data_IF_950837026697
#
_entry.id   IF_950837026697
#
_cell.length_a   1.000
_cell.length_b   1.000
_cell.length_c   1.000
_cell.angle_alpha   90.00
_cell.angle_beta   90.00
_cell.angle_gamma   90.00
#
_symmetry.space_group_name_H-M   'P 1'
#
loop_
_entity.id
_entity.type
_entity.pdbx_description
1 polymer ?
#
# COMPACT_ATOMS: atom_id res chain seq x y z
N UNK A 1 14.44 -14.81 69.23
CA UNK A 1 15.84 -14.87 68.88
C UNK A 1 16.23 -16.18 67.96
N UNK A 2 15.94 -16.16 66.57
CA UNK A 2 17.15 -17.00 66.43
C UNK A 2 17.08 -16.62 64.40
N UNK A 3 18.68 -16.64 64.30
CA UNK A 3 19.72 -15.98 63.77
C UNK A 3 19.54 -16.68 62.45
N UNK A 4 19.53 -16.41 61.52
CA UNK A 4 19.83 -16.39 59.76
C UNK A 4 21.59 -16.77 59.61
N UNK A 5 21.76 -18.06 59.00
CA UNK A 5 23.10 -18.06 58.58
C UNK A 5 22.92 -17.38 57.15
N UNK A 6 24.26 -17.37 56.78
CA UNK A 6 24.25 -16.76 55.86
C UNK A 6 24.12 -16.83 53.82
N UNK A 7 24.25 -15.91 53.49
CA UNK A 7 24.17 -16.14 51.64
C UNK A 7 25.89 -16.89 51.30
N UNK A 8 26.02 -18.09 50.41
CA UNK A 8 27.16 -17.89 49.77
C UNK A 8 26.79 -17.55 48.22
N UNK A 9 27.51 -16.53 47.35
CA UNK A 9 27.51 -16.37 46.15
C UNK A 9 27.91 -17.26 45.28
N UNK A 10 27.51 -18.45 44.47
CA UNK A 10 27.61 -18.84 43.56
C UNK A 10 28.46 -18.16 42.17
N UNK A 11 29.51 -18.55 42.11
CA UNK A 11 30.47 -17.99 40.81
C UNK A 11 30.05 -18.90 39.85
N UNK A 12 29.70 -18.12 38.73
CA UNK A 12 28.88 -18.48 37.72
C UNK A 12 30.20 -18.48 36.47
N UNK A 13 31.00 -19.41 35.85
CA UNK A 13 32.33 -19.09 35.25
C UNK A 13 30.76 -18.99 33.71
N UNK A 14 31.51 -17.85 33.52
CA UNK A 14 31.64 -17.61 31.45
C UNK A 14 32.62 -17.93 30.69
N UNK A 15 31.50 -19.28 29.65
CA UNK A 15 32.40 -19.43 28.68
C UNK A 15 32.36 -18.81 27.69
N UNK A 16 33.54 -18.10 27.54
CA UNK A 16 33.39 -17.37 26.05
C UNK A 16 33.79 -18.26 25.07
N UNK A 17 32.44 -18.51 24.14
CA UNK A 17 32.83 -19.04 22.99
C UNK A 17 33.34 -17.79 21.86
N UNK A 18 34.39 -17.69 21.29
CA UNK A 18 35.04 -17.20 20.29
C UNK A 18 34.44 -17.36 19.07
N UNK A 19 32.68 -16.70 18.65
CA UNK A 19 32.43 -16.70 17.29
C UNK A 19 33.54 -15.61 16.35
N UNK A 20 33.92 -15.97 15.68
CA UNK A 20 34.80 -15.50 14.13
C UNK A 20 33.65 -14.16 13.70
N UNK A 21 34.10 -13.16 14.19
CA UNK A 21 32.98 -12.03 13.38
C UNK A 21 33.57 -11.75 11.92
N UNK A 22 32.93 -12.81 11.38
CA UNK A 22 33.06 -12.27 10.05
C UNK A 22 32.19 -10.61 9.75
N UNK A 23 32.96 -10.15 9.40
CA UNK A 23 32.90 -8.68 9.44
C UNK A 23 31.14 -8.07 8.82
N UNK A 24 30.60 -7.52 9.77
CA UNK A 24 28.97 -7.13 9.69
C UNK A 24 29.77 -5.57 8.72
N UNK A 25 29.86 -5.93 7.84
CA UNK A 25 29.55 -5.18 6.28
C UNK A 25 28.48 -4.06 6.89
N UNK A 26 28.72 -3.04 6.20
CA UNK A 26 27.29 -2.20 6.83
C UNK A 26 26.09 -2.68 5.63
N UNK A 27 24.94 -2.35 5.17
CA UNK A 27 24.22 -2.43 4.03
C UNK A 27 24.73 -1.79 3.31
N UNK A 28 25.43 -2.12 1.75
CA UNK A 28 26.26 -0.78 0.78
C UNK A 28 24.01 -0.40 0.57
N UNK A 29 24.11 0.87 1.27
CA UNK A 29 22.96 1.40 0.17
C UNK A 29 23.05 1.01 -1.33
N UNK A 30 21.90 0.64 -1.53
CA UNK A 30 21.98 -0.06 -2.85
C UNK A 30 21.52 1.04 -3.76
N UNK A 31 22.22 1.17 -4.89
CA UNK A 31 22.24 2.27 -5.79
C UNK A 31 20.79 2.28 -6.15
N UNK A 32 20.05 3.15 -5.93
CA UNK A 32 18.21 3.78 -6.04
C UNK A 32 18.58 3.06 -7.69
N UNK A 33 18.23 2.24 -8.42
CA UNK A 33 18.54 1.97 -9.92
C UNK A 33 16.53 2.95 -10.23
N UNK A 34 16.86 4.05 -10.76
CA UNK A 34 15.79 4.64 -11.20
C UNK A 34 15.06 3.66 -12.58
N UNK A 35 13.81 2.99 -11.90
CA UNK A 35 13.05 2.62 -12.65
C UNK A 35 12.10 3.34 -13.42
N UNK A 36 12.09 3.18 -15.12
CA UNK A 36 11.57 3.71 -15.50
C UNK A 36 10.55 2.50 -15.36
N UNK A 37 9.37 3.00 -14.45
CA UNK A 37 8.02 2.03 -14.63
C UNK A 37 7.56 2.34 -15.55
N UNK A 38 7.57 1.79 -16.75
CA UNK A 38 6.88 1.91 -17.74
C UNK A 38 5.62 1.22 -17.72
N UNK A 39 4.33 1.15 -17.36
CA UNK A 39 3.76 -0.05 -17.17
C UNK A 39 3.75 -0.80 -18.38
N UNK A 40 3.10 -1.84 -18.00
CA UNK A 40 2.77 -2.84 -19.36
C UNK A 40 1.32 -2.46 -19.52
N UNK A 41 0.83 -2.55 -20.92
CA UNK A 41 -0.49 -1.91 -21.38
C UNK A 41 -1.10 -2.73 -22.13
N UNK A 42 -1.08 -4.11 -21.24
CA UNK A 42 -1.94 -5.29 -21.54
C UNK A 42 -3.30 -4.89 -20.64
N UNK A 43 -3.01 -4.45 -19.11
CA UNK A 43 -4.29 -4.36 -18.55
C UNK A 43 -4.80 -3.05 -18.43
N UNK A 44 -6.19 -2.73 -18.48
CA UNK A 44 -6.87 -1.61 -18.57
C UNK A 44 -6.52 -0.73 -17.32
N UNK A 45 -7.22 0.59 -17.45
CA UNK A 45 -7.41 1.16 -16.73
C UNK A 45 -8.78 1.31 -16.44
N UNK A 46 -9.42 0.83 -15.28
CA UNK A 46 -11.04 0.88 -15.36
C UNK A 46 -10.98 2.63 -14.03
N UNK A 47 -12.28 3.45 -14.66
CA UNK A 47 -12.04 4.79 -13.97
C UNK A 47 -13.59 4.40 -12.92
N UNK A 48 -13.56 4.30 -11.50
CA UNK A 48 -14.53 4.04 -10.67
C UNK A 48 -15.40 5.56 -10.75
N UNK A 49 -16.75 4.95 -10.91
CA UNK A 49 -17.91 6.22 -11.00
C UNK A 49 -17.66 6.55 -9.42
N UNK A 50 -17.99 5.95 -8.49
CA UNK A 50 -18.36 6.52 -6.95
C UNK A 50 -16.81 6.15 -6.92
N UNK A 51 -16.62 7.12 -5.81
CA UNK A 51 -15.38 7.04 -4.96
C UNK A 51 -15.48 7.89 -3.20
N UNK A 52 -14.92 6.59 -2.07
CA UNK A 52 -15.07 6.91 -0.59
C UNK A 52 -14.49 7.92 -0.62
N UNK A 53 -14.71 9.25 -0.08
CA UNK A 53 -13.77 10.23 0.48
C UNK A 53 -14.10 9.84 1.64
N UNK A 54 -13.04 9.54 2.72
CA UNK A 54 -13.35 9.12 4.02
C UNK A 54 -12.70 10.25 5.15
N UNK A 55 -12.03 11.59 4.74
CA UNK A 55 -12.08 12.23 5.79
C UNK A 55 -13.47 13.19 5.51
N UNK A 56 -14.25 13.20 4.46
CA UNK A 56 -15.75 13.50 4.26
C UNK A 56 -16.86 12.82 4.80
N UNK A 57 -16.57 11.78 4.41
CA UNK A 57 -17.73 10.82 5.24
C UNK A 57 -18.74 10.40 4.08
N UNK A 58 -18.22 10.46 2.82
CA UNK A 58 -19.37 10.18 2.03
C UNK A 58 -18.50 10.31 0.82
N UNK A 59 -19.16 9.40 -0.52
CA UNK A 59 -19.08 8.91 -1.54
C UNK A 59 -19.13 10.22 -2.78
N UNK A 60 -17.93 10.61 -3.28
CA UNK A 60 -18.32 11.59 -4.24
C UNK A 60 -18.40 10.56 -5.73
N UNK A 61 -19.04 11.48 -6.85
CA UNK A 61 -19.23 11.10 -8.37
C UNK A 61 -17.93 11.50 -9.37
N UNK A 62 -17.33 10.96 -10.40
CA UNK A 62 -16.64 11.36 -11.25
C UNK A 62 -17.02 10.25 -12.65
N UNK A 63 -17.70 10.56 -13.48
CA UNK A 63 -17.71 10.36 -14.77
C UNK A 63 -16.03 9.80 -15.23
N UNK A 64 -16.27 8.84 -16.62
CA UNK A 64 -14.96 8.52 -17.17
C UNK A 64 -14.67 9.71 -18.00
N UNK A 65 -15.41 10.99 -17.93
CA UNK A 65 -15.07 11.83 -19.03
C UNK A 65 -14.31 12.96 -18.25
N UNK A 66 -14.76 13.03 -17.03
CA UNK A 66 -14.44 13.59 -15.62
C UNK A 66 -13.05 13.55 -15.41
N UNK A 67 -12.69 12.36 -15.51
CA UNK A 67 -11.14 12.04 -15.49
C UNK A 67 -10.44 12.49 -16.40
N UNK A 68 -10.71 13.16 -17.33
CA UNK A 68 -9.75 13.68 -18.54
C UNK A 68 -10.09 14.88 -18.69
N UNK A 69 -10.33 15.67 -17.31
CA UNK A 69 -10.74 16.97 -17.54
C UNK A 69 -9.39 17.32 -16.20
N UNK A 70 -8.57 18.11 -16.61
CA UNK A 70 -7.22 18.47 -15.74
C UNK A 70 -8.13 19.17 -14.39
N UNK A 71 -9.04 19.78 -14.60
CA UNK A 71 -9.37 20.33 -13.45
C UNK A 71 -10.21 19.47 -11.96
N UNK A 72 -10.61 18.66 -12.62
CA UNK A 72 -11.24 17.45 -12.13
C UNK A 72 -10.21 17.13 -10.55
N UNK A 73 -10.88 16.71 -9.57
CA UNK A 73 -10.46 15.98 -8.22
C UNK A 73 -9.59 15.05 -8.54
N UNK A 74 -9.40 13.92 -8.67
CA UNK A 74 -8.95 12.89 -9.91
C UNK A 74 -9.12 13.49 -11.42
N UNK A 75 -7.99 13.31 -12.01
CA UNK A 75 -7.19 13.35 -13.12
C UNK A 75 -6.39 12.58 -13.88
N UNK A 76 -6.44 12.24 -15.40
CA UNK A 76 -5.36 12.06 -16.06
C UNK A 76 -4.08 12.34 -15.93
N UNK A 77 -3.80 13.82 -16.14
CA UNK A 77 -3.29 14.24 -15.95
C UNK A 77 -2.29 14.46 -14.86
N UNK A 78 -2.94 13.79 -13.45
CA UNK A 78 -2.31 13.33 -12.32
C UNK A 78 -2.31 12.68 -11.89
N UNK A 79 -1.42 11.29 -12.77
CA UNK A 79 -1.58 9.76 -12.40
C UNK A 79 -0.10 9.16 -12.98
N UNK A 80 0.22 8.31 -12.40
CA UNK A 80 1.06 7.37 -12.54
C UNK A 80 0.17 5.76 -12.97
N UNK A 81 1.20 4.64 -13.42
CA UNK A 81 0.89 3.88 -13.89
C UNK A 81 1.85 2.65 -13.57
N UNK A 82 1.94 1.67 -12.69
CA UNK A 82 2.62 0.48 -12.80
C UNK A 82 2.00 -0.51 -13.58
N UNK A 83 2.68 -1.99 -13.78
CA UNK A 83 1.92 -3.10 -14.59
C UNK A 83 0.74 -3.50 -13.76
N UNK A 84 0.57 -3.22 -12.74
CA UNK A 84 -0.56 -3.53 -11.28
C UNK A 84 -1.48 -2.81 -10.72
N UNK A 85 -1.30 -1.23 -10.91
CA UNK A 85 -1.57 -0.55 -10.20
C UNK A 85 -2.12 1.38 -10.84
N UNK A 86 -2.93 1.63 -10.82
CA UNK A 86 -2.93 3.26 -11.61
C UNK A 86 -3.11 3.64 -10.15
N UNK A 87 -2.25 4.72 -10.08
CA UNK A 87 -1.52 5.47 -8.99
C UNK A 87 -2.74 7.24 -8.91
N UNK A 88 -3.72 7.64 -8.80
CA UNK A 88 -4.54 8.82 -8.79
C UNK A 88 -3.80 9.77 -7.84
N UNK A 89 -3.35 11.44 -8.04
CA UNK A 89 -3.67 12.14 -7.34
C UNK A 89 -4.41 13.48 -6.98
N UNK A 90 -4.51 14.23 -6.18
CA UNK A 90 -5.38 15.23 -6.27
C UNK A 90 -4.51 16.66 -6.74
N UNK A 91 -5.68 17.62 -7.26
CA UNK A 91 -4.85 18.63 -7.83
C UNK A 91 -4.18 19.30 -6.76
N UNK A 92 -4.09 19.33 -5.39
CA UNK A 92 -3.04 19.85 -4.56
C UNK A 92 -1.83 19.90 -4.81
N UNK A 93 -1.68 18.34 -5.10
CA UNK A 93 -0.37 18.14 -5.07
C UNK A 93 0.60 18.62 -6.54
N UNK A 94 -0.10 19.04 -7.62
CA UNK A 94 0.27 19.88 -8.62
C UNK A 94 0.88 18.67 -9.58
N UNK A 95 1.45 18.81 -10.46
CA UNK A 95 2.09 17.42 -11.41
C UNK A 95 2.99 16.32 -10.55
N UNK A 96 3.73 16.43 -9.39
CA UNK A 96 4.54 15.67 -8.59
C UNK A 96 4.49 15.46 -7.38
N UNK A 97 3.43 14.66 -6.61
CA UNK A 97 3.36 14.66 -5.31
C UNK A 97 4.82 14.44 -4.44
N UNK A 98 5.99 14.07 -5.07
CA UNK A 98 7.37 14.07 -4.34
C UNK A 98 7.99 15.83 -4.05
N UNK A 99 7.25 16.34 -5.06
CA UNK A 99 7.73 17.97 -4.89
C UNK A 99 6.46 18.66 -3.79
N UNK A 100 5.86 17.76 -3.25
CA UNK A 100 4.66 18.81 -2.39
C UNK A 100 5.56 19.13 -1.15
N UNK A 101 4.44 20.41 -0.85
CA UNK A 101 5.18 21.12 0.51
C UNK A 101 4.80 20.04 1.84
N UNK A 102 5.76 20.06 2.48
CA UNK A 102 5.98 19.90 3.73
C UNK A 102 4.64 19.51 4.77
N UNK A 103 4.25 17.59 4.87
CA UNK A 103 3.32 17.16 5.34
C UNK A 103 2.39 16.27 4.32
N UNK A 104 2.44 16.73 3.09
CA UNK A 104 1.92 16.76 2.03
C UNK A 104 3.04 15.51 1.32
N UNK A 105 4.00 15.79 0.58
CA UNK A 105 5.28 15.05 0.46
C UNK A 105 4.94 13.69 0.64
N UNK A 106 4.79 12.62 -0.46
CA UNK A 106 4.73 11.48 -0.56
C UNK A 106 5.99 11.02 -1.78
N UNK A 107 6.92 10.03 -1.36
CA UNK A 107 7.68 9.40 -1.56
C UNK A 107 7.20 8.07 -2.95
N UNK A 108 6.70 8.96 -4.33
CA UNK A 108 5.29 8.33 -5.24
C UNK A 108 6.22 7.09 -6.05
N UNK A 109 7.45 7.27 -6.32
CA UNK A 109 8.48 6.16 -6.65
C UNK A 109 8.52 5.24 -5.98
N UNK A 110 8.99 5.17 -4.67
CA UNK A 110 9.17 3.91 -3.61
C UNK A 110 7.27 3.43 -2.97
N UNK A 111 6.49 4.51 -2.95
CA UNK A 111 5.42 4.00 -3.01
C UNK A 111 5.08 2.97 -4.30
N UNK A 112 4.88 3.41 -5.30
CA UNK A 112 4.96 2.40 -6.52
C UNK A 112 5.39 0.83 -6.46
N UNK A 113 7.03 0.75 -5.92
CA UNK A 113 7.88 -0.14 -5.81
C UNK A 113 7.38 -1.08 -4.91
N UNK A 114 6.36 -0.35 -3.74
CA UNK A 114 5.70 -1.16 -2.84
C UNK A 114 4.78 -1.86 -3.03
N UNK A 115 3.78 -1.12 -3.77
CA UNK A 115 2.25 -1.28 -3.85
C UNK A 115 2.83 -2.50 -5.02
N UNK A 116 3.28 -2.61 -6.09
CA UNK A 116 3.84 -3.27 -7.02
C UNK A 116 4.43 -4.90 -6.22
N UNK A 117 5.31 -4.76 -5.03
CA UNK A 117 5.46 -6.23 -4.31
C UNK A 117 4.74 -6.49 -3.53
N UNK A 118 3.67 -5.66 -3.15
CA UNK A 118 2.52 -5.97 -2.11
C UNK A 118 1.64 -6.83 -2.99
N UNK A 119 1.32 -6.38 -4.23
CA UNK A 119 0.19 -6.92 -5.32
C UNK A 119 0.55 -8.00 -5.77
N UNK A 120 2.09 -8.16 -5.89
CA UNK A 120 3.03 -9.79 -6.31
C UNK A 120 2.39 -10.46 -5.49
N UNK A 121 2.79 -10.19 -3.85
CA UNK A 121 2.44 -10.88 -2.67
C UNK A 121 0.91 -11.74 -2.11
N UNK A 122 0.25 -10.86 -2.35
CA UNK A 122 -1.12 -10.90 -2.26
C UNK A 122 -1.38 -11.77 -3.30
N UNK A 123 -1.33 -11.71 -4.61
CA UNK A 123 -1.71 -12.33 -5.73
C UNK A 123 -0.77 -13.94 -5.49
N UNK A 124 0.23 -13.60 -5.59
CA UNK A 124 1.35 -14.73 -5.92
C UNK A 124 1.45 -15.63 -4.68
N UNK A 125 1.67 -15.53 -3.67
CA UNK A 125 2.27 -16.32 -2.59
C UNK A 125 1.26 -16.32 -1.59
N UNK A 126 0.05 -15.16 -1.89
CA UNK A 126 -1.09 -15.78 -0.40
C UNK A 126 -2.47 -16.16 -1.67
N UNK A 127 -2.25 -15.95 -2.82
CA UNK A 127 -3.31 -16.28 -3.73
C UNK A 127 -4.67 -16.39 -3.21
N UNK A 128 -5.10 -14.71 -2.83
CA UNK A 128 -6.23 -13.87 -2.79
C UNK A 128 -6.88 -14.21 -3.80
N UNK A 129 -6.55 -14.17 -4.92
CA UNK A 129 -7.18 -13.85 -6.71
C UNK A 129 -6.52 -15.10 -7.38
N UNK A 130 -6.73 -15.64 -8.33
CA UNK A 130 -6.31 -16.84 -9.06
C UNK A 130 -5.65 -16.30 -10.20
N UNK A 131 -4.39 -16.58 -11.12
CA UNK A 131 -4.24 -16.45 -12.09
C UNK A 131 -4.94 -16.91 -13.36
N UNK A 132 -5.83 -16.13 -13.81
CA UNK A 132 -5.96 -16.12 -15.07
C UNK A 132 -7.45 -17.45 -14.94
N UNK A 133 -8.62 -17.56 -15.03
CA UNK A 133 -9.52 -15.93 -15.29
C UNK A 133 -9.31 -14.96 -13.85
N UNK A 134 -8.60 -13.95 -13.81
CA UNK A 134 -9.18 -12.78 -12.75
C UNK A 134 -9.49 -11.69 -13.43
N UNK A 135 -10.27 -10.62 -12.69
CA UNK A 135 -10.59 -9.59 -12.98
C UNK A 135 -9.54 -8.70 -13.30
N UNK A 136 -8.06 -9.14 -11.87
CA UNK A 136 -6.82 -8.40 -12.35
C UNK A 136 -6.06 -8.47 -13.14
N UNK A 137 -6.43 -9.77 -14.01
CA UNK A 137 -5.57 -9.91 -15.13
C UNK A 137 -5.75 -8.72 -16.65
N UNK A 138 -7.31 -8.50 -16.36
CA UNK A 138 -7.63 -7.47 -17.03
C UNK A 138 -7.71 -5.88 -16.72
N UNK A 139 -8.04 -5.71 -15.39
CA UNK A 139 -7.69 -4.47 -14.73
C UNK A 139 -6.95 -3.84 -14.23
N UNK A 140 -5.88 -2.75 -14.22
CA UNK A 140 -5.30 -2.34 -12.84
C UNK A 140 -5.69 -2.50 -11.42
N UNK A 141 -5.61 -2.38 -10.59
CA UNK A 141 -6.06 -1.59 -9.16
C UNK A 141 -5.96 -0.35 -8.88
N UNK A 142 -6.57 0.55 -8.33
CA UNK A 142 -6.52 1.78 -8.23
C UNK A 142 -6.30 2.56 -6.89
N UNK A 143 -5.15 3.19 -6.90
CA UNK A 143 -5.51 4.07 -5.57
C UNK A 143 -5.46 5.90 -6.29
N UNK A 144 -6.06 6.02 -5.32
CA UNK A 144 -6.38 7.72 -4.95
C UNK A 144 -5.20 8.19 -3.42
N UNK A 145 -4.38 9.06 -3.87
CA UNK A 145 -4.08 10.07 -3.01
C UNK A 145 -4.33 11.36 -2.96
N UNK A 146 -5.42 11.41 -1.68
CA UNK A 146 -6.32 12.71 -1.38
C UNK A 146 -5.34 13.49 -0.76
N UNK A 147 -5.88 14.69 -0.98
CA UNK A 147 -5.31 16.44 -0.51
C UNK A 147 -5.45 16.32 0.50
N UNK A 148 -5.48 15.32 2.13
CA UNK A 148 -5.94 16.29 2.83
C UNK A 148 -4.52 15.59 4.25
N UNK A 149 -4.06 16.32 5.05
CA UNK A 149 -2.80 15.75 6.05
C UNK A 149 -3.51 15.81 7.10
N UNK A 150 -4.44 16.29 7.64
CA UNK A 150 -5.33 16.21 8.92
C UNK A 150 -6.14 14.28 9.31
N UNK A 151 -6.30 13.91 7.88
CA UNK A 151 -7.39 13.06 8.21
C UNK A 151 -5.89 11.71 8.62
N UNK A 152 -6.43 10.97 8.93
CA UNK A 152 -5.69 9.91 10.10
C UNK A 152 -5.34 8.73 9.65
N UNK A 153 -5.87 8.17 8.46
CA UNK A 153 -6.24 6.43 7.92
C UNK A 153 -5.88 6.67 6.61
N UNK A 154 -5.75 5.39 6.23
CA UNK A 154 -6.08 5.44 4.48
C UNK A 154 -7.37 3.74 4.84
N UNK A 155 -7.93 3.63 3.32
CA UNK A 155 -8.80 2.85 3.09
C UNK A 155 -8.74 1.82 2.18
N UNK A 156 -9.12 0.08 2.60
CA UNK A 156 -8.73 -0.59 1.36
C UNK A 156 -10.64 -1.52 1.05
N UNK A 157 -11.13 -0.92 -0.40
CA UNK A 157 -12.29 -1.64 -0.80
C UNK A 157 -12.07 -2.31 -2.45
N UNK A 158 -13.49 -2.25 -2.65
CA UNK A 158 -13.46 -2.10 -4.12
C UNK A 158 -14.42 -1.14 -4.71
N UNK A 159 -14.69 -1.48 -6.03
CA UNK A 159 -15.76 -0.39 -7.11
C UNK A 159 -16.32 -1.46 -8.23
N UNK A 160 -17.09 -1.17 -8.20
CA UNK A 160 -18.00 -1.60 -9.27
C UNK A 160 -17.94 -2.93 -9.93
N UNK A 161 -17.50 -3.78 -8.99
CA UNK A 161 -17.29 -5.26 -8.84
C UNK A 161 -16.33 -5.26 -9.91
N UNK A 162 -15.20 -4.62 -10.01
CA UNK A 162 -14.11 -4.57 -11.02
C UNK A 162 -12.86 -4.58 -10.19
N UNK A 163 -12.63 -3.37 -9.97
CA UNK A 163 -11.21 -3.46 -9.29
C UNK A 163 -11.23 -3.12 -7.84
N UNK A 164 -10.54 -3.23 -7.37
CA UNK A 164 -9.47 -3.28 -5.62
C UNK A 164 -9.07 -1.81 -6.18
N UNK A 165 -9.58 -1.19 -4.98
CA UNK A 165 -8.90 0.46 -4.57
C UNK A 165 -8.58 0.97 -3.01
N UNK A 166 -7.51 0.89 -3.10
CA UNK A 166 -7.02 1.74 -2.32
C UNK A 166 -7.19 3.11 -1.77
N UNK A 167 -7.29 4.11 -0.47
CA UNK A 167 -7.54 5.33 -0.13
C UNK A 167 -6.36 6.18 0.23
N UNK A 168 -5.49 6.86 -0.43
CA UNK A 168 -4.28 7.00 0.78
C UNK A 168 -4.48 8.49 1.08
N UNK A 169 -3.92 8.61 2.30
CA UNK A 169 -3.68 10.02 2.72
C UNK A 169 -2.40 10.37 3.38
N UNK A 170 -1.79 11.46 3.23
CA UNK A 170 -0.32 11.42 2.88
C UNK A 170 0.17 11.74 4.73
N UNK A 171 -0.85 11.52 5.46
CA UNK A 171 -0.23 11.19 6.89
C UNK A 171 0.08 10.02 7.57
N UNK A 172 -0.44 8.53 6.39
CA UNK A 172 -0.20 7.65 6.64
C UNK A 172 0.83 6.43 5.48
N UNK A 173 1.06 7.09 4.74
CA UNK A 173 2.26 6.97 3.89
C UNK A 173 3.86 7.46 3.35
N UNK A 174 3.91 7.93 4.40
CA UNK A 174 5.48 9.39 4.40
C UNK A 174 6.72 8.30 4.63
N UNK A 175 6.30 7.42 5.14
CA UNK A 175 7.64 6.25 5.43
C UNK A 175 7.53 5.17 5.37
N UNK A 176 8.12 4.04 4.56
CA UNK A 176 8.28 2.96 5.25
C UNK A 176 8.21 2.62 6.34
N UNK A 177 7.45 1.23 7.03
CA UNK A 177 7.40 -0.27 6.19
C UNK A 177 6.01 -0.06 5.48
N UNK A 178 5.46 0.90 5.42
CA UNK A 178 3.72 1.05 5.02
C UNK A 178 3.00 -0.04 5.05
N UNK A 179 2.90 -0.22 6.46
CA UNK A 179 2.07 -1.28 6.85
C UNK A 179 0.53 -1.49 6.95
N UNK A 180 0.12 0.19 7.00
CA UNK A 180 -1.39 0.62 6.93
C UNK A 180 -1.56 0.05 5.27
N UNK A 181 -0.65 0.73 4.23
CA UNK A 181 -1.39 0.09 3.35
C UNK A 181 -1.44 -0.68 2.36
N UNK A 182 -0.27 -1.76 2.93
CA UNK A 182 -0.45 -3.31 2.90
C UNK A 182 -1.88 -4.15 3.36
N UNK A 183 -1.83 -3.69 4.57
CA UNK A 183 -3.30 -4.02 5.25
C UNK A 183 -4.59 -3.62 4.47
N UNK A 184 -4.82 -2.33 3.50
CA UNK A 184 -5.69 -1.58 3.01
C UNK A 184 -5.60 -2.60 1.62
N UNK A 185 -4.23 -2.70 0.69
CA UNK A 185 -4.37 -3.28 -0.26
C UNK A 185 -5.00 -4.52 0.04
N UNK A 186 -5.02 -5.52 0.86
CA UNK A 186 -5.53 -6.92 1.71
C UNK A 186 -7.14 -6.73 1.84
N UNK A 187 -7.50 -5.95 2.15
CA UNK A 187 -9.13 -5.40 1.76
C UNK A 187 -9.26 -5.24 0.38
N UNK A 188 -8.88 -4.91 -0.46
CA UNK A 188 -8.99 -4.92 -1.86
C UNK A 188 -8.91 -5.96 -2.86
N UNK A 189 -7.79 -6.69 -2.11
CA UNK A 189 -7.77 -8.51 -2.76
C UNK A 189 -8.75 -9.15 -2.34
N UNK A 190 -9.41 -9.10 -0.80
CA UNK A 190 -10.53 -9.57 -0.94
C UNK A 190 -12.07 -9.50 -1.30
N UNK A 191 -11.96 -7.88 -1.83
CA UNK A 191 -12.97 -7.44 -2.88
C UNK A 191 -13.25 -8.02 -3.75
N UNK A 192 -11.75 -8.17 -4.54
CA UNK A 192 -11.33 -8.75 -5.26
C UNK A 192 -11.70 -10.43 -5.52
N UNK A 193 -11.60 -10.99 -4.70
CA UNK A 193 -12.12 -12.46 -4.24
C UNK A 193 -13.89 -12.53 -4.67
N UNK A 194 -14.60 -11.47 -4.34
CA UNK A 194 -15.92 -11.49 -4.45
C UNK A 194 -16.13 -11.21 -6.04
N UNK A 195 -15.74 -10.12 -6.21
CA UNK A 195 -15.71 -9.47 -7.62
C UNK A 195 -15.33 -10.57 -8.66
N UNK A 196 -14.76 -11.81 -8.65
CA UNK A 196 -14.36 -12.71 -9.27
C UNK A 196 -15.35 -14.09 -9.16
N UNK A 197 -16.03 -13.67 -8.49
CA UNK A 197 -17.57 -14.64 -8.36
C UNK A 197 -17.45 -15.60 -7.36
N UNK A 198 -16.06 -15.24 -6.55
CA UNK A 198 -16.10 -16.63 -5.40
C UNK A 198 -16.38 -16.02 -3.76
N UNK A 199 -15.97 -16.55 -2.81
CA UNK A 199 -16.58 -16.12 -1.37
C UNK A 199 -15.41 -15.93 -0.85
N UNK A 200 -15.20 -14.60 -0.09
CA UNK A 200 -14.04 -13.79 1.12
C UNK A 200 -14.40 -14.58 2.11
N UNK A 201 -13.54 -14.31 3.14
CA UNK A 201 -13.46 -14.18 4.67
C UNK A 201 -14.67 -12.70 5.08
N UNK A 202 -15.28 -13.16 5.91
CA UNK A 202 -15.98 -12.41 6.71
C UNK A 202 -16.03 -12.24 8.04
N UNK A 203 -16.42 -11.50 9.30
CA UNK A 203 -16.56 -10.81 10.13
C UNK A 203 -15.08 -10.26 10.56
N UNK A 204 -14.95 -10.49 12.12
CA UNK A 204 -13.36 -10.30 12.22
C UNK A 204 -12.38 -10.81 11.54
N UNK A 205 -12.69 -11.81 10.77
CA UNK A 205 -11.24 -12.63 9.91
C UNK A 205 -11.32 -11.56 8.70
N UNK A 206 -11.88 -10.22 7.90
CA UNK A 206 -12.20 -9.64 7.25
C UNK A 206 -10.78 -8.80 7.58
N UNK A 207 -10.40 -8.39 8.81
CA UNK A 207 -9.71 -6.99 9.36
C UNK A 207 -8.34 -7.99 9.60
N UNK A 208 -8.32 -9.11 9.24
CA UNK A 208 -6.95 -10.13 9.21
C UNK A 208 -5.54 -10.05 8.65
N UNK A 209 -5.92 -9.21 7.21
CA UNK A 209 -4.94 -8.65 6.12
C UNK A 209 -4.00 -7.92 6.14
#
# INVERSE_FOLDING_TARGET
MRIHPPFHTRLIVFLLVFISVKGYTQPQEAAKQSFNIEANTTKQVYYPYWIYDGAAGKYITQTAADYAKPESRFSTARMKQTDNIVFFWETGYGDNPETASVGYRVALTDILEQLEAMYAFYRDDLAFVQKEPSLTDQYKMVAFLFYNKEWGTVYGSGADDKVGVVLLYPSRIQSAPYGALAHELGHSFQYMVGADGKVGFEGTAWEMT
#
